data_IF_351985930564
#
_entry.id   IF_351985930564
#
_cell.length_a   1.000
_cell.length_b   1.000
_cell.length_c   1.000
_cell.angle_alpha   90.00
_cell.angle_beta   90.00
_cell.angle_gamma   90.00
#
_symmetry.space_group_name_H-M   'P 1'
#
loop_
_entity.id
_entity.type
_entity.pdbx_description
1 polymer ?
#
# COMPACT_ATOMS: atom_id res chain seq x y z
N UNK A 1 -1.36 20.71 -34.48
CA UNK A 1 -1.95 19.85 -33.98
C UNK A 1 -1.99 19.18 -33.32
N UNK A 2 -2.96 18.64 -32.12
CA UNK A 2 -2.73 18.87 -30.58
C UNK A 2 -1.60 17.33 -30.54
N UNK A 3 -0.99 17.51 -29.17
CA UNK A 3 -0.13 15.96 -29.27
C UNK A 3 -1.02 15.32 -28.67
N UNK A 4 -0.43 13.90 -29.01
CA UNK A 4 -1.35 12.49 -29.09
C UNK A 4 -0.86 12.07 -27.60
N UNK A 5 -2.09 11.48 -26.94
CA UNK A 5 -1.48 11.19 -25.63
C UNK A 5 -0.61 9.79 -25.53
N UNK A 6 -0.89 9.41 -23.87
CA UNK A 6 0.62 8.71 -24.10
C UNK A 6 -0.04 7.13 -24.26
N UNK A 7 0.73 6.64 -25.05
CA UNK A 7 -0.40 5.33 -26.03
C UNK A 7 -0.83 4.46 -24.57
N UNK A 8 -0.27 3.53 -23.25
CA UNK A 8 -0.72 3.04 -22.75
C UNK A 8 -1.44 4.04 -21.14
N UNK A 9 -2.27 3.15 -21.04
CA UNK A 9 -3.25 3.65 -19.69
C UNK A 9 -2.18 2.93 -18.33
N UNK A 10 -0.79 4.01 -18.23
CA UNK A 10 -0.01 3.72 -17.27
C UNK A 10 0.56 4.90 -16.36
N UNK A 11 1.11 4.81 -15.36
CA UNK A 11 1.54 6.06 -14.86
C UNK A 11 2.59 5.47 -14.11
N UNK A 12 3.62 6.37 -13.98
CA UNK A 12 5.11 5.98 -13.27
C UNK A 12 5.29 6.93 -12.01
N UNK A 13 5.52 5.95 -11.08
CA UNK A 13 5.84 7.66 -9.88
C UNK A 13 7.59 6.85 -9.44
N UNK A 14 8.04 8.09 -8.85
CA UNK A 14 9.35 7.46 -8.65
C UNK A 14 9.79 8.04 -6.91
N UNK A 15 10.42 7.12 -6.10
CA UNK A 15 10.87 8.24 -5.14
C UNK A 15 12.37 7.85 -4.34
N UNK A 16 13.09 8.45 -3.96
CA UNK A 16 14.47 8.65 -3.19
C UNK A 16 14.26 8.89 -2.09
N UNK A 17 14.84 7.79 -0.52
CA UNK A 17 14.59 8.04 0.63
C UNK A 17 15.50 8.06 1.19
N UNK A 18 16.49 8.77 2.00
CA UNK A 18 17.87 8.87 3.30
C UNK A 18 17.46 8.43 4.22
N UNK A 19 18.05 6.86 4.24
CA UNK A 19 18.16 6.03 5.64
C UNK A 19 18.41 6.90 6.78
N UNK A 20 18.83 7.36 6.84
CA UNK A 20 19.57 7.68 8.03
C UNK A 20 18.32 9.16 8.57
N UNK A 21 17.52 9.60 7.97
CA UNK A 21 15.95 10.03 8.03
C UNK A 21 15.09 9.28 8.54
N UNK A 22 14.71 8.16 8.13
CA UNK A 22 14.10 7.15 8.70
C UNK A 22 14.86 6.45 9.92
N UNK A 23 16.20 6.32 9.83
CA UNK A 23 16.59 5.85 11.31
C UNK A 23 16.46 6.99 12.39
N UNK A 24 17.08 7.93 12.40
CA UNK A 24 16.47 9.13 13.09
C UNK A 24 15.08 9.42 13.65
N UNK A 25 13.66 8.99 12.84
CA UNK A 25 12.41 9.14 12.80
C UNK A 25 12.47 7.98 14.01
N UNK A 26 12.69 6.55 13.93
CA UNK A 26 12.51 5.52 14.45
C UNK A 26 12.77 5.47 15.96
N UNK A 27 14.58 5.94 15.76
CA UNK A 27 14.99 6.31 16.73
C UNK A 27 15.01 7.49 18.21
N UNK A 28 13.46 8.28 17.51
CA UNK A 28 13.36 9.54 17.85
C UNK A 28 13.19 9.05 19.76
N UNK A 29 13.74 9.58 20.42
CA UNK A 29 13.47 9.55 21.82
C UNK A 29 12.25 10.21 22.58
N UNK A 30 11.47 10.81 21.60
CA UNK A 30 10.30 11.63 21.79
C UNK A 30 9.12 10.51 22.78
N UNK A 31 9.72 9.65 23.27
CA UNK A 31 8.65 9.16 24.65
C UNK A 31 8.31 10.08 25.84
N UNK A 32 7.63 10.68 26.04
CA UNK A 32 6.58 10.78 27.12
C UNK A 32 6.06 9.36 27.60
N UNK A 33 5.71 9.07 28.94
CA UNK A 33 5.23 7.62 29.19
C UNK A 33 3.38 7.51 28.71
N UNK A 34 2.76 8.43 28.14
CA UNK A 34 1.75 8.01 27.19
C UNK A 34 2.18 7.99 25.56
N UNK A 35 2.78 8.39 24.99
CA UNK A 35 2.87 8.04 23.77
C UNK A 35 3.37 6.76 23.75
N UNK A 36 2.53 5.87 22.63
CA UNK A 36 4.18 4.92 21.71
C UNK A 36 5.29 5.55 21.12
N UNK A 37 6.27 4.17 21.28
CA UNK A 37 7.58 4.60 20.90
C UNK A 37 7.18 5.24 19.09
N UNK A 38 8.39 5.76 18.97
CA UNK A 38 8.49 6.38 17.52
C UNK A 38 7.97 5.51 16.62
N UNK A 39 8.84 4.33 16.43
CA UNK A 39 8.55 3.20 15.49
C UNK A 39 7.12 3.34 15.43
N UNK A 40 6.49 2.82 16.62
CA UNK A 40 5.36 2.41 16.29
C UNK A 40 4.21 3.69 15.64
N UNK A 41 4.36 4.55 16.22
CA UNK A 41 3.81 6.09 15.01
C UNK A 41 3.84 6.15 13.92
N UNK A 42 5.52 6.14 13.46
CA UNK A 42 5.53 5.65 12.24
C UNK A 42 4.74 4.74 11.43
N UNK A 43 5.01 3.31 11.88
CA UNK A 43 4.87 2.16 11.64
C UNK A 43 2.62 2.63 11.34
N UNK A 44 2.17 3.24 12.19
CA UNK A 44 0.54 3.22 11.81
C UNK A 44 0.43 4.24 10.97
N UNK A 45 1.31 4.95 10.86
CA UNK A 45 1.16 6.41 9.79
C UNK A 45 1.33 5.91 8.41
N UNK A 46 1.91 4.82 8.29
CA UNK A 46 2.59 4.75 6.76
C UNK A 46 2.35 3.64 6.09
N UNK A 47 2.30 2.54 7.29
CA UNK A 47 2.31 1.24 6.80
C UNK A 47 0.68 0.29 7.18
N UNK A 48 0.17 -0.34 6.29
CA UNK A 48 -0.69 -1.09 6.81
C UNK A 48 -1.15 -2.49 7.26
N UNK A 49 -1.80 -2.63 8.73
CA UNK A 49 -2.02 -3.84 9.09
C UNK A 49 -0.85 -5.15 9.16
N UNK A 50 -1.44 -5.82 7.53
CA UNK A 50 -0.87 -6.59 7.47
C UNK A 50 0.84 -6.82 7.24
N UNK A 51 1.22 -5.67 6.90
CA UNK A 51 3.03 -4.61 6.08
C UNK A 51 3.73 -4.87 7.99
N UNK A 52 2.43 -4.29 8.77
CA UNK A 52 3.04 -3.79 10.17
C UNK A 52 3.44 -5.46 10.76
N UNK A 53 2.81 -6.53 10.51
CA UNK A 53 2.47 -7.98 11.17
C UNK A 53 3.55 -8.98 10.06
N UNK A 54 4.21 -8.44 8.94
CA UNK A 54 4.55 -9.02 8.57
C UNK A 54 6.48 -8.53 8.49
N UNK A 55 6.17 -7.48 9.35
CA UNK A 55 7.40 -6.78 9.45
C UNK A 55 8.13 -7.28 10.81
N UNK A 56 7.23 -7.40 12.23
CA UNK A 56 7.45 -8.34 13.13
C UNK A 56 7.27 -9.23 13.22
N UNK A 57 7.40 -10.05 12.00
CA UNK A 57 7.57 -11.76 11.55
C UNK A 57 8.72 -11.64 11.13
N UNK A 58 9.32 -10.77 10.35
CA UNK A 58 10.81 -10.83 9.80
C UNK A 58 11.31 -10.10 10.94
N UNK A 59 11.12 -9.49 11.71
CA UNK A 59 12.50 -8.66 12.68
C UNK A 59 12.49 -9.36 13.90
N UNK A 60 11.58 -9.69 14.66
CA UNK A 60 11.51 -10.18 15.91
C UNK A 60 10.90 -8.89 16.86
N UNK A 61 11.00 -8.83 17.81
CA UNK A 61 10.61 -7.91 18.86
C UNK A 61 11.20 -6.67 18.99
N UNK A 62 11.12 -5.95 20.23
CA UNK A 62 11.96 -4.41 19.96
C UNK A 62 13.22 -4.75 20.80
N UNK A 63 13.43 -5.63 20.92
CA UNK A 63 15.07 -5.76 21.71
C UNK A 63 15.91 -6.15 20.56
N UNK A 64 15.52 -7.51 19.71
CA UNK A 64 16.19 -8.12 18.53
C UNK A 64 16.31 -6.44 17.49
N UNK A 65 15.19 -5.26 17.64
CA UNK A 65 15.38 -3.74 16.36
C UNK A 65 16.49 -3.17 16.91
N UNK A 66 17.18 -2.71 18.39
CA UNK A 66 18.00 -2.38 18.43
C UNK A 66 19.16 -2.60 17.87
N UNK A 67 20.16 -3.78 18.50
CA UNK A 67 21.38 -4.59 17.31
C UNK A 67 20.82 -4.41 16.09
N UNK A 68 19.30 -3.79 15.23
CA UNK A 68 19.72 -4.19 13.94
C UNK A 68 19.28 -2.81 13.17
N UNK A 69 19.52 -1.83 14.10
CA UNK A 69 18.90 -0.69 13.65
C UNK A 69 19.24 -0.05 12.23
N UNK A 70 20.32 -0.72 11.56
CA UNK A 70 20.70 -0.37 9.92
C UNK A 70 19.76 -0.82 9.65
N UNK A 71 19.54 -2.23 9.07
CA UNK A 71 19.11 -3.07 8.29
C UNK A 71 17.43 -2.57 8.50
N UNK A 72 17.40 -2.72 9.46
CA UNK A 72 15.73 -1.91 9.90
C UNK A 72 15.30 -0.72 9.05
N UNK A 73 16.52 0.25 9.20
CA UNK A 73 16.06 1.97 8.86
C UNK A 73 16.38 1.56 7.08
N UNK A 74 16.97 0.56 6.86
CA UNK A 74 17.07 0.58 5.12
C UNK A 74 15.77 0.02 4.44
N UNK A 75 15.10 -1.20 5.24
CA UNK A 75 14.00 -1.98 5.03
C UNK A 75 13.05 -1.10 4.80
N UNK A 76 12.67 0.00 5.89
CA UNK A 76 11.91 1.17 6.04
C UNK A 76 11.95 1.80 5.26
N UNK A 77 12.93 2.74 4.99
CA UNK A 77 13.09 3.67 3.86
C UNK A 77 12.97 2.71 2.50
N UNK A 78 13.37 1.93 2.24
CA UNK A 78 12.65 0.83 1.14
C UNK A 78 11.27 1.05 0.65
N UNK A 79 10.57 0.71 1.86
CA UNK A 79 9.39 0.56 1.87
C UNK A 79 8.28 1.58 1.99
N UNK A 80 9.10 2.67 2.57
CA UNK A 80 8.51 4.18 2.16
C UNK A 80 8.92 4.65 0.57
N UNK A 81 9.82 4.83 0.55
CA UNK A 81 9.74 5.20 -0.61
C UNK A 81 9.49 4.43 -2.09
N UNK A 82 8.96 2.87 -1.96
CA UNK A 82 8.07 1.98 -2.71
C UNK A 82 6.72 2.76 -2.64
N UNK A 83 6.10 3.07 -1.11
CA UNK A 83 4.93 3.73 -0.90
C UNK A 83 4.82 5.18 -1.64
N UNK A 84 5.64 6.10 -1.21
CA UNK A 84 5.80 7.23 -2.44
C UNK A 84 5.81 7.30 -4.00
N UNK A 85 6.66 6.40 -4.12
CA UNK A 85 6.43 5.96 -5.87
C UNK A 85 5.00 5.40 -6.21
N UNK A 86 4.21 4.80 -5.49
CA UNK A 86 3.12 4.26 -5.70
C UNK A 86 1.95 5.65 -5.81
N UNK A 87 2.16 6.13 -4.83
CA UNK A 87 0.90 7.64 -4.21
C UNK A 87 1.34 8.80 -5.70
N UNK A 88 2.53 8.92 -5.95
CA UNK A 88 3.03 9.83 -7.26
C UNK A 88 2.33 9.26 -8.25
N UNK A 89 2.28 7.63 -8.30
CA UNK A 89 1.83 7.53 -9.71
C UNK A 89 0.16 7.26 -9.68
N UNK A 90 -0.47 7.67 -8.62
CA UNK A 90 -1.96 7.16 -8.23
C UNK A 90 -2.38 8.98 -8.24
N UNK A 91 -2.99 9.42 -8.61
CA UNK A 91 -3.50 11.47 -8.94
C UNK A 91 -4.45 11.62 -8.00
N UNK A 92 -5.26 10.52 -7.56
CA UNK A 92 -6.47 10.44 -6.51
C UNK A 92 -5.90 10.03 -5.55
N UNK A 93 -4.12 10.08 -5.10
CA UNK A 93 -3.91 9.92 -3.42
C UNK A 93 -3.16 11.46 -3.75
N UNK A 94 -2.91 12.34 -4.81
CA UNK A 94 -2.02 13.61 -4.07
C UNK A 94 -2.33 14.54 -3.19
N UNK A 95 -3.76 14.73 -2.69
CA UNK A 95 -4.00 15.39 -1.70
C UNK A 95 -4.89 14.79 -0.06
N UNK A 96 -4.72 13.21 -0.46
CA UNK A 96 -5.05 11.91 1.00
C UNK A 96 -3.54 11.74 1.35
N UNK A 97 -4.03 12.67 2.81
CA UNK A 97 -3.39 12.57 4.06
C UNK A 97 -2.86 10.77 4.19
N UNK A 98 -3.66 10.26 3.82
CA UNK A 98 -3.81 8.86 4.50
C UNK A 98 -4.06 7.78 3.39
N UNK A 99 -3.50 8.46 1.69
CA UNK A 99 -2.98 7.32 0.64
C UNK A 99 -2.11 6.16 0.95
N UNK A 100 -0.93 6.56 2.06
CA UNK A 100 -0.19 5.37 2.49
C UNK A 100 -1.00 4.10 3.05
N UNK A 101 -2.31 4.67 3.78
CA UNK A 101 -3.13 2.99 4.30
C UNK A 101 -4.00 2.56 3.05
N UNK A 102 -3.94 2.94 1.67
CA UNK A 102 -4.35 2.81 0.62
C UNK A 102 -3.52 1.72 -0.56
N UNK A 103 -2.13 1.76 0.22
CA UNK A 103 -1.36 1.61 -0.85
C UNK A 103 -0.58 0.25 0.00
N UNK A 104 -0.17 -1.17 -0.46
CA UNK A 104 0.21 -2.27 0.25
C UNK A 104 0.94 -2.71 -0.48
N UNK A 105 2.43 -2.63 0.03
CA UNK A 105 3.35 -3.02 -0.70
C UNK A 105 3.86 -4.76 0.22
N UNK A 106 3.49 -5.78 -1.17
CA UNK A 106 3.03 -6.97 -0.96
C UNK A 106 4.71 -7.88 -0.25
N UNK A 107 3.82 -8.38 0.92
CA UNK A 107 5.12 -9.86 0.99
C UNK A 107 6.40 -10.00 0.33
N UNK A 108 7.41 -10.50 0.12
CA UNK A 108 8.16 -11.29 -0.98
C UNK A 108 7.93 -12.17 0.06
N UNK A 109 7.26 -13.18 -0.59
CA UNK A 109 7.02 -14.73 -0.52
C UNK A 109 8.29 -15.80 -0.95
N UNK A 110 9.22 -16.35 -0.08
CA UNK A 110 9.63 -18.00 -1.51
C UNK A 110 8.56 -18.40 -1.87
N UNK A 111 8.29 -18.33 -3.14
CA UNK A 111 7.27 -19.31 -3.71
C UNK A 111 8.08 -20.48 -3.67
N UNK A 112 7.32 -21.82 -2.99
CA UNK A 112 8.64 -22.84 -2.89
C UNK A 112 8.83 -23.30 -4.18
N UNK A 113 8.51 -23.31 -5.31
CA UNK A 113 8.44 -23.42 -6.79
C UNK A 113 9.22 -22.63 -7.38
N UNK A 114 9.60 -21.66 -7.30
CA UNK A 114 10.87 -20.63 -8.00
C UNK A 114 11.78 -20.29 -7.53
N UNK A 115 13.04 -20.98 -7.97
CA UNK A 115 14.43 -20.29 -7.45
C UNK A 115 14.85 -19.24 -7.47
N UNK A 116 13.79 -18.12 -7.37
CA UNK A 116 13.89 -17.30 -7.28
C UNK A 116 13.31 -15.99 -6.81
N UNK A 117 14.06 -14.93 -6.02
CA UNK A 117 13.22 -14.02 -4.81
C UNK A 117 12.14 -13.53 -5.79
N UNK A 118 10.66 -13.06 -5.42
CA UNK A 118 9.76 -13.01 -5.89
C UNK A 118 10.01 -11.40 -6.20
N UNK A 119 9.88 -10.67 -7.37
CA UNK A 119 9.69 -9.05 -7.32
C UNK A 119 9.01 -8.49 -6.27
N UNK A 120 9.31 -7.63 -5.39
CA UNK A 120 8.45 -6.97 -4.85
C UNK A 120 7.58 -6.51 -5.29
N UNK A 121 5.46 -6.25 -5.61
CA UNK A 121 4.24 -6.07 -5.78
C UNK A 121 3.92 -5.25 -5.32
N UNK A 122 3.43 -4.38 -5.15
CA UNK A 122 2.29 -3.26 -4.33
C UNK A 122 0.53 -3.40 -5.02
N UNK A 123 -0.26 -3.77 -4.11
CA UNK A 123 -1.54 -3.24 -4.45
C UNK A 123 -2.09 -1.62 -4.16
N UNK A 124 -3.06 -1.15 -4.90
CA UNK A 124 -3.68 -0.37 -4.78
C UNK A 124 -5.25 -0.20 -3.99
N UNK A 125 -5.11 -0.63 -2.69
CA UNK A 125 -6.71 -0.80 -2.44
C UNK A 125 -7.73 0.15 -2.97
N UNK A 126 -8.92 -0.26 -3.29
CA UNK A 126 -9.95 0.00 -3.73
C UNK A 126 -10.65 1.32 -2.55
N UNK A 127 -10.17 0.59 -1.34
CA UNK A 127 -10.59 1.64 0.06
C UNK A 127 -9.73 1.26 1.11
N UNK A 128 -9.79 2.24 2.18
CA UNK A 128 -8.73 2.18 3.27
C UNK A 128 -8.87 0.65 3.76
N UNK A 129 -7.58 -0.03 3.87
CA UNK A 129 -7.55 -1.15 4.91
C UNK A 129 -8.86 -1.06 5.81
N UNK A 130 -8.26 -0.06 7.35
CA UNK A 130 -9.19 -0.18 7.93
C UNK A 130 -10.45 0.09 7.57
N UNK A 131 -10.94 0.44 7.12
CA UNK A 131 -12.48 0.17 6.52
C UNK A 131 -12.96 -1.36 6.20
N UNK A 132 -12.53 -2.07 5.41
CA UNK A 132 -12.54 -3.05 5.28
C UNK A 132 -12.29 -4.34 5.97
N UNK A 133 -11.45 -4.08 7.13
CA UNK A 133 -11.94 -4.94 8.19
C UNK A 133 -12.97 -4.73 9.24
N UNK A 134 -13.43 -3.50 9.52
CA UNK A 134 -14.41 -3.31 10.40
C UNK A 134 -15.82 -4.03 9.57
N UNK A 135 -15.99 -3.82 8.16
CA UNK A 135 -17.24 -4.67 7.25
C UNK A 135 -17.03 -6.17 7.26
N UNK A 136 -15.79 -6.97 7.34
CA UNK A 136 -15.89 -8.21 7.22
C UNK A 136 -15.66 -8.96 8.58
N UNK A 137 -15.93 -8.15 10.02
CA UNK A 137 -16.15 -8.63 11.31
C UNK A 137 -17.70 -8.42 11.50
N UNK A 138 -17.94 -8.01 10.92
CA UNK A 138 -19.95 -8.48 11.30
C UNK A 138 -20.22 -9.49 10.48
N UNK A 139 -19.52 -10.66 9.41
CA UNK A 139 -20.01 -11.61 8.81
C UNK A 139 -19.07 -12.72 9.53
N UNK A 140 -19.77 -13.54 10.57
CA UNK A 140 -19.04 -14.50 11.32
C UNK A 140 -18.59 -15.85 10.68
N UNK A 141 -18.27 -16.64 10.05
CA UNK A 141 -17.92 -17.65 9.63
C UNK A 141 -16.52 -18.02 8.57
N UNK A 142 -15.90 -19.12 9.83
CA UNK A 142 -14.21 -19.98 9.63
C UNK A 142 -13.27 -18.83 9.10
N UNK A 143 -12.30 -19.36 10.37
CA UNK A 143 -11.15 -18.87 9.62
C UNK A 143 -10.08 -19.89 8.76
N UNK A 144 -10.33 -19.31 7.99
CA UNK A 144 -9.53 -20.50 6.99
C UNK A 144 -8.53 -19.17 6.61
N UNK A 145 -7.29 -20.23 6.56
CA UNK A 145 -6.13 -18.66 6.65
C UNK A 145 -5.69 -18.51 5.10
N UNK A 146 -6.30 -18.83 4.25
CA UNK A 146 -6.14 -18.49 2.81
C UNK A 146 -6.35 -17.20 2.74
N UNK A 147 -5.27 -16.49 2.85
CA UNK A 147 -5.06 -14.84 3.12
C UNK A 147 -5.54 -14.45 1.27
N UNK A 148 -7.26 -14.19 2.03
CA UNK A 148 -8.17 -13.76 0.73
C UNK A 148 -7.11 -11.86 0.43
N UNK A 149 -6.80 -11.61 -0.61
CA UNK A 149 -6.02 -10.46 -1.29
C UNK A 149 -7.32 -9.78 -1.37
N UNK A 150 -6.86 -8.38 -0.38
CA UNK A 150 -8.44 -7.47 -0.48
C UNK A 150 -7.96 -6.73 -1.96
N UNK A 151 -9.48 -6.72 -2.18
CA UNK A 151 -9.75 -5.86 -3.32
C UNK A 151 -8.75 -4.82 -3.54
N UNK A 152 -8.88 -4.49 -4.56
CA UNK A 152 -7.26 -3.50 -5.17
C UNK A 152 -6.83 -3.75 -6.50
N UNK A 153 -6.00 -3.00 -7.28
CA UNK A 153 -5.07 -3.11 -8.51
C UNK A 153 -3.52 -3.53 -8.12
N UNK A 154 -3.17 -4.56 -8.56
CA UNK A 154 -1.83 -4.86 -8.48
C UNK A 154 -1.13 -3.20 -9.53
N UNK A 155 0.19 -3.76 -8.72
CA UNK A 155 1.01 -2.29 -9.44
C UNK A 155 2.71 -3.29 -9.23
N UNK A 156 3.51 -2.68 -10.38
CA UNK A 156 4.64 -3.29 -10.41
C UNK A 156 5.81 -2.58 -9.77
N UNK A 157 6.37 -2.82 -8.74
CA UNK A 157 7.36 -2.09 -8.04
C UNK A 157 8.78 -2.56 -8.43
N UNK A 158 9.84 -1.73 -8.28
CA UNK A 158 10.93 -1.82 -7.53
C UNK A 158 12.07 -1.42 -6.66
N UNK A 159 12.43 -1.84 -5.97
CA UNK A 159 13.09 -1.23 -4.69
C UNK A 159 14.75 -1.57 -4.90
N UNK A 160 15.19 -0.39 -4.35
CA UNK A 160 16.37 -0.81 -4.28
C UNK A 160 17.43 0.25 -3.28
N UNK A 161 17.98 0.09 -2.69
CA UNK A 161 19.21 0.91 -1.75
C UNK A 161 20.84 0.70 -1.70
N UNK A 162 21.51 1.55 -1.59
CA UNK A 162 22.64 1.86 -2.00
C UNK A 162 23.08 3.36 -0.63
N UNK A 163 24.39 3.04 -0.43
CA UNK A 163 25.04 3.29 0.92
C UNK A 163 23.78 3.87 1.75
N UNK A 164 23.33 5.61 1.96
CA UNK A 164 22.74 6.04 2.91
C UNK A 164 21.21 6.60 2.04
N UNK A 165 21.11 5.59 0.94
CA UNK A 165 19.96 5.95 0.13
C UNK A 165 18.73 4.78 0.30
N UNK A 166 17.51 4.95 -0.23
CA UNK A 166 16.94 3.91 -0.51
C UNK A 166 15.85 4.51 -1.76
N UNK A 167 16.15 3.92 -2.87
CA UNK A 167 14.92 4.34 -4.06
C UNK A 167 13.37 3.39 -4.31
N UNK A 168 13.02 3.74 -4.92
CA UNK A 168 11.80 2.71 -5.74
C UNK A 168 10.67 3.46 -7.13
N UNK A 169 10.90 2.63 -7.66
CA UNK A 169 9.57 3.01 -8.66
C UNK A 169 8.52 2.02 -8.79
N UNK A 170 7.49 2.74 -9.41
CA UNK A 170 6.15 2.03 -9.17
C UNK A 170 5.91 2.03 -10.58
N UNK A 171 5.05 1.40 -11.30
CA UNK A 171 4.56 1.24 -12.46
C UNK A 171 2.92 1.19 -12.17
N UNK A 172 2.14 1.86 -12.51
CA UNK A 172 0.86 1.68 -11.79
C UNK A 172 -0.52 1.91 -12.95
N UNK A 173 -1.17 0.81 -13.14
CA UNK A 173 -2.46 0.90 -14.55
C UNK A 173 -3.00 2.34 -13.96
N UNK A 174 -3.94 3.04 -14.73
CA UNK A 174 -4.38 4.12 -14.95
C UNK A 174 -5.65 3.48 -14.05
N UNK A 175 -6.25 3.77 -12.99
CA UNK A 175 -7.34 3.55 -12.23
C UNK A 175 -8.44 4.65 -12.64
N UNK A 176 -9.70 3.45 -13.28
CA UNK A 176 -10.80 4.11 -13.55
C UNK A 176 -11.16 4.68 -12.53
N UNK A 177 -11.42 6.22 -12.24
CA UNK A 177 -12.84 6.55 -11.76
C UNK A 177 -13.53 6.40 -11.67
N UNK A 178 -14.98 5.66 -11.49
CA UNK A 178 -16.12 5.61 -11.64
C UNK A 178 -16.84 6.56 -12.03
N UNK A 179 -17.03 6.97 -13.60
CA UNK A 179 -17.10 8.36 -13.95
C UNK A 179 -19.00 8.47 -13.40
N UNK A 180 -19.36 9.72 -12.64
CA UNK A 180 -20.50 10.29 -12.37
C UNK A 180 -21.61 9.77 -13.03
N UNK A 181 -21.28 9.40 -14.39
CA UNK A 181 -22.56 9.10 -15.55
C UNK A 181 -22.84 7.96 -15.53
N UNK A 182 -23.18 7.28 -14.61
CA UNK A 182 -24.22 5.87 -14.89
C UNK A 182 -25.42 6.22 -13.93
N UNK A 183 -25.96 6.92 -13.42
CA UNK A 183 -26.81 6.85 -12.26
C UNK A 183 -28.28 6.99 -12.88
N UNK A 184 -28.66 6.86 -14.40
CA UNK A 184 -29.73 7.55 -14.93
C UNK A 184 -30.00 5.98 -16.22
N UNK A 185 -29.80 4.73 -15.19
CA UNK A 185 -30.25 3.48 -16.07
C UNK A 185 -31.46 2.98 -15.89
N UNK A 186 -32.31 3.37 -15.33
CA UNK A 186 -33.98 2.80 -14.61
C UNK A 186 -34.47 4.16 -14.50
N UNK A 187 -35.20 4.10 -15.85
CA UNK A 187 -36.79 4.25 -16.14
C UNK A 187 -36.99 4.05 -17.25
N UNK A 188 -37.84 3.03 -17.41
CA UNK A 188 -38.87 2.87 -18.32
C UNK A 188 -39.05 1.34 -18.34
N UNK A 189 -40.08 0.96 -17.97
CA UNK A 189 -41.22 -0.19 -18.04
C UNK A 189 -42.22 -0.13 -17.45
N UNK A 190 -42.91 0.61 -17.74
CA UNK A 190 -44.80 1.21 -17.00
C UNK A 190 -45.33 1.33 -18.86
N UNK A 191 -45.53 0.44 -19.41
CA UNK A 191 -46.96 0.80 -20.05
C UNK A 191 -47.36 -0.58 -20.59
N UNK A 192 -48.51 -1.10 -20.22
CA UNK A 192 -49.93 -1.43 -21.10
C UNK A 192 -49.67 -3.15 -20.92
N UNK A 193 -50.75 -3.88 -20.19
CA UNK A 193 -51.67 -4.52 -20.57
C UNK A 193 -52.31 -4.56 -20.02
N UNK A 194 -54.08 -4.15 -20.75
CA UNK A 194 -55.14 -4.14 -20.49
C UNK A 194 -55.89 -4.99 -21.53
N UNK A 195 -56.71 -5.81 -20.87
CA UNK A 195 -58.11 -6.64 -21.61
C UNK A 195 -57.52 -7.28 -23.10
N UNK A 196 -57.79 -8.79 -22.79
CA UNK A 196 -58.83 -9.26 -23.41
C UNK A 196 -59.70 -10.48 -21.76
#
# INVERSE_FOLDING_TARGET
MPPRPFPYPLRLGNDICKIPRIRAIITSARSDIVSPPALDRFMRRIFTPPEIRYFWHKFGDQAQLRDRTGTVSQFLAGRFAAKEACRKACPQFDRDNRAFQQIMILPVTLNDNYLHTSRPQALILDAPFQMMQAESSKDSGSPNEDLDMPPGQLCEVSISHDGDYATAVALVPELQTPSPLNVNGASDNKVRDNAE
#
